data_IF_992310694299
#
_entry.id   IF_992310694299
#
_cell.length_a   1.000
_cell.length_b   1.000
_cell.length_c   1.000
_cell.angle_alpha   90.00
_cell.angle_beta   90.00
_cell.angle_gamma   90.00
#
_symmetry.space_group_name_H-M   'P 1'
#
loop_
_entity.id
_entity.type
_entity.pdbx_description
1 polymer ?
#
# COMPACT_ATOMS: atom_id res chain seq x y z
N UNK A 1 -26.98 12.74 16.10
CA UNK A 1 -26.05 12.07 16.97
C UNK A 1 -26.08 10.36 16.22
N UNK A 2 -24.53 10.02 15.23
CA UNK A 2 -23.75 9.85 15.33
C UNK A 2 -22.57 9.80 14.41
N UNK A 3 -22.56 10.83 13.48
CA UNK A 3 -21.90 10.24 12.53
C UNK A 3 -19.75 10.53 12.52
N UNK A 4 -19.73 11.67 14.47
CA UNK A 4 -18.46 11.87 14.30
C UNK A 4 -18.13 10.29 15.65
N UNK A 5 -18.78 9.95 16.07
CA UNK A 5 -18.42 8.47 17.05
C UNK A 5 -17.95 7.39 16.01
N UNK A 6 -18.57 7.05 14.63
CA UNK A 6 -17.81 6.37 13.66
C UNK A 6 -16.65 6.74 12.94
N UNK A 7 -16.19 7.85 13.31
CA UNK A 7 -15.32 8.81 12.28
C UNK A 7 -13.93 8.60 13.42
N UNK A 8 -14.14 8.86 14.67
CA UNK A 8 -13.09 8.66 15.63
C UNK A 8 -12.96 7.30 15.87
N UNK A 9 -13.73 5.88 15.47
CA UNK A 9 -13.51 4.86 16.04
C UNK A 9 -12.77 4.11 14.74
N UNK A 10 -13.33 4.42 13.08
CA UNK A 10 -12.12 4.26 12.22
C UNK A 10 -11.02 4.79 11.59
N UNK A 11 -10.96 6.03 12.41
CA UNK A 11 -9.28 6.87 12.47
C UNK A 11 -8.17 6.19 13.28
N UNK A 12 -9.26 5.63 14.36
CA UNK A 12 -8.48 4.66 16.04
C UNK A 12 -8.01 3.31 15.12
N UNK A 13 -8.94 2.65 14.09
CA UNK A 13 -8.98 1.25 13.38
C UNK A 13 -7.43 1.58 12.53
N UNK A 14 -7.57 2.76 11.92
CA UNK A 14 -6.64 2.81 10.38
C UNK A 14 -5.44 3.58 11.08
N UNK A 15 -5.51 4.55 12.63
CA UNK A 15 -4.50 4.88 13.21
C UNK A 15 -3.21 3.58 14.07
N UNK A 16 -4.10 2.73 14.07
CA UNK A 16 -3.94 1.18 15.35
C UNK A 16 -3.32 0.18 14.20
N UNK A 17 -3.59 0.29 13.25
CA UNK A 17 -3.31 -1.17 11.99
C UNK A 17 -1.90 -1.21 11.65
N UNK A 18 -1.11 -0.18 11.92
CA UNK A 18 0.82 -0.39 12.21
C UNK A 18 1.29 -0.27 12.98
N UNK A 19 0.36 -0.55 14.23
CA UNK A 19 1.16 -0.89 15.41
C UNK A 19 1.46 -1.96 15.37
N UNK A 20 2.15 -2.80 14.80
CA UNK A 20 3.16 -4.32 14.33
C UNK A 20 4.22 -4.28 15.92
N UNK A 21 3.86 -4.01 16.78
CA UNK A 21 4.75 -3.83 18.15
C UNK A 21 4.11 -4.97 19.33
N UNK A 22 3.54 -5.94 19.01
CA UNK A 22 3.37 -7.36 20.00
C UNK A 22 2.14 -7.15 20.32
N UNK A 23 1.20 -8.77 20.36
CA UNK A 23 1.58 -9.44 20.96
C UNK A 23 1.56 -10.51 20.37
N UNK A 24 2.29 -11.98 21.09
CA UNK A 24 2.52 -13.15 19.88
C UNK A 24 0.83 -14.41 20.16
N UNK A 25 -0.53 -13.62 19.98
CA UNK A 25 -1.25 -14.68 20.12
C UNK A 25 -2.17 -14.58 18.82
N UNK A 26 -2.31 -15.40 17.70
CA UNK A 26 -2.98 -15.66 16.55
C UNK A 26 -4.40 -15.20 17.05
N UNK A 27 -4.58 -15.88 17.94
CA UNK A 27 -6.59 -15.59 18.43
C UNK A 27 -6.87 -14.50 18.67
N UNK A 28 -5.57 -13.28 19.24
CA UNK A 28 -6.39 -12.15 19.31
C UNK A 28 -6.91 -11.12 17.63
N UNK A 29 -5.57 -11.94 16.58
CA UNK A 29 -5.88 -11.40 15.42
C UNK A 29 -7.14 -11.97 14.47
N UNK A 30 -7.31 -13.23 15.19
CA UNK A 30 -8.20 -13.88 14.43
C UNK A 30 -9.59 -13.24 14.90
N UNK A 31 -9.69 -13.00 16.10
CA UNK A 31 -11.12 -11.91 16.90
C UNK A 31 -11.12 -10.73 16.19
N UNK A 32 -10.13 -9.98 15.91
CA UNK A 32 -9.72 -8.63 15.13
C UNK A 32 -10.74 -8.59 13.95
N UNK A 33 -9.80 -9.63 13.01
CA UNK A 33 -10.55 -10.12 12.19
C UNK A 33 -11.28 -10.44 11.85
N UNK A 34 -12.31 -11.02 12.76
CA UNK A 34 -13.46 -11.58 12.89
C UNK A 34 -14.33 -10.81 12.82
N UNK A 35 -14.30 -9.65 13.85
CA UNK A 35 -14.72 -8.77 14.22
C UNK A 35 -14.90 -7.66 13.39
N UNK A 36 -13.69 -7.16 12.23
CA UNK A 36 -13.65 -6.67 10.76
C UNK A 36 -14.23 -7.37 9.73
N UNK A 37 -14.81 -7.86 9.12
CA UNK A 37 -14.88 -9.09 8.22
C UNK A 37 -16.46 -8.83 8.88
N UNK A 38 -17.12 -9.08 9.93
CA UNK A 38 -18.62 -9.14 10.48
C UNK A 38 -19.04 -7.41 10.32
N UNK A 39 -18.03 -6.34 10.92
CA UNK A 39 -18.25 -4.85 10.29
C UNK A 39 -18.47 -4.64 8.74
N UNK A 40 -17.76 -4.81 8.13
CA UNK A 40 -17.83 -5.48 6.69
C UNK A 40 -19.11 -5.53 6.42
N UNK A 41 -19.24 -6.99 6.59
CA UNK A 41 -20.81 -7.79 6.36
C UNK A 41 -21.94 -6.67 6.91
N UNK A 42 -21.94 -6.40 7.54
CA UNK A 42 -22.82 -5.46 8.17
C UNK A 42 -23.43 -3.91 7.35
N UNK A 43 -21.60 -3.79 7.55
CA UNK A 43 -21.79 -2.03 6.23
C UNK A 43 -22.45 -2.29 5.29
N UNK A 44 -22.13 -2.90 4.51
CA UNK A 44 -22.46 -3.63 2.95
C UNK A 44 -24.03 -4.02 3.20
N UNK A 45 -24.08 -5.12 4.10
CA UNK A 45 -25.40 -5.24 4.23
C UNK A 45 -26.83 -3.96 4.38
N UNK A 46 -26.24 -3.14 5.25
CA UNK A 46 -27.07 -1.90 5.86
C UNK A 46 -27.45 -0.82 4.83
N UNK A 47 -25.95 -0.89 3.62
CA UNK A 47 -26.26 -0.47 2.64
C UNK A 47 -26.86 -0.76 1.50
N UNK A 48 -26.81 -2.28 1.55
CA UNK A 48 -27.96 -2.80 -0.02
C UNK A 48 -29.36 -2.68 0.92
N UNK A 49 -29.65 -3.25 2.06
CA UNK A 49 -31.46 -2.67 2.79
C UNK A 49 -31.59 -1.10 2.81
N UNK A 50 -31.08 -0.41 2.57
CA UNK A 50 -31.00 1.22 2.62
C UNK A 50 -31.81 1.81 0.97
N UNK A 51 -31.53 0.81 0.13
CA UNK A 51 -31.67 1.07 -1.41
C UNK A 51 -30.79 2.06 -1.76
N UNK A 52 -29.58 2.55 -1.24
CA UNK A 52 -28.56 3.44 -1.67
C UNK A 52 -28.09 2.91 -2.53
N UNK A 53 -28.61 1.94 -3.28
CA UNK A 53 -27.34 1.29 -4.37
C UNK A 53 -28.07 1.05 -4.87
N UNK A 54 -28.37 1.19 -6.69
CA UNK A 54 -28.37 0.80 -7.70
C UNK A 54 -26.75 0.07 -8.24
N UNK A 55 -26.40 -1.14 -7.31
CA UNK A 55 -25.13 -1.02 -7.55
C UNK A 55 -25.35 -1.83 -8.85
N UNK A 56 -24.83 -1.11 -10.20
CA UNK A 56 -24.49 -2.13 -11.57
C UNK A 56 -23.41 -2.88 -11.28
N UNK A 57 -22.79 -2.91 -10.26
CA UNK A 57 -21.53 -3.66 -9.84
C UNK A 57 -21.30 -5.32 -9.16
N UNK A 58 -22.20 -5.85 -8.77
CA UNK A 58 -22.09 -6.85 -7.84
C UNK A 58 -21.30 -7.72 -8.14
N UNK A 59 -21.04 -7.95 -9.25
CA UNK A 59 -20.23 -9.08 -9.80
C UNK A 59 -18.28 -8.35 -9.22
N UNK A 60 -17.81 -7.18 -8.57
CA UNK A 60 -17.05 -6.36 -8.67
C UNK A 60 -16.80 -7.09 -7.32
N UNK A 61 -17.85 -6.41 -6.41
CA UNK A 61 -17.77 -6.62 -4.77
C UNK A 61 -17.73 -8.11 -4.35
N UNK A 62 -18.90 -8.87 -4.96
CA UNK A 62 -18.70 -10.38 -4.59
C UNK A 62 -17.21 -10.99 -5.25
N UNK A 63 -16.57 -10.39 -6.46
CA UNK A 63 -15.39 -11.17 -6.60
C UNK A 63 -14.32 -10.43 -5.28
N UNK A 64 -14.50 -9.37 -4.71
CA UNK A 64 -13.80 -9.04 -3.56
C UNK A 64 -13.74 -9.58 -2.00
N UNK A 65 -15.21 -9.65 -2.14
CA UNK A 65 -15.67 -10.71 -1.03
C UNK A 65 -15.18 -12.13 -1.11
N UNK A 66 -15.16 -12.74 -2.63
CA UNK A 66 -14.71 -13.84 -2.39
C UNK A 66 -13.18 -14.01 -2.47
N UNK A 67 -12.36 -13.19 -2.62
CA UNK A 67 -10.69 -13.17 -2.71
C UNK A 67 -10.72 -13.06 -1.42
N UNK A 68 -11.07 -12.00 -0.44
CA UNK A 68 -11.12 -11.72 0.93
C UNK A 68 -11.57 -13.37 1.48
N UNK A 69 -12.57 -14.01 1.01
CA UNK A 69 -13.35 -14.98 1.85
C UNK A 69 -11.78 -15.76 2.07
N UNK A 70 -11.56 -16.21 0.56
CA UNK A 70 -10.65 -16.71 0.03
C UNK A 70 -8.86 -16.90 0.84
N UNK A 71 -8.59 -15.71 1.44
CA UNK A 71 -7.37 -15.04 1.85
C UNK A 71 -7.76 -15.21 3.54
N UNK A 72 -8.80 -14.87 4.21
CA UNK A 72 -9.20 -15.02 5.54
C UNK A 72 -9.41 -17.24 5.91
N UNK A 73 -9.86 -17.63 5.39
CA UNK A 73 -9.91 -18.93 4.93
C UNK A 73 -8.68 -20.03 4.96
N UNK A 74 -8.08 -19.15 3.71
CA UNK A 74 -6.81 -19.50 3.96
C UNK A 74 -5.55 -19.68 5.01
N UNK A 75 -5.91 -19.21 5.57
CA UNK A 75 -5.14 -18.92 7.40
C UNK A 75 -5.57 -19.84 7.95
N UNK A 76 -6.53 -21.25 8.38
CA UNK A 76 -6.90 -22.18 8.63
C UNK A 76 -6.01 -23.57 8.28
N UNK A 77 -5.72 -23.48 6.94
CA UNK A 77 -4.35 -24.22 6.62
C UNK A 77 -3.50 -23.96 6.45
N UNK A 78 -2.43 -22.81 7.05
CA UNK A 78 -1.92 -22.24 6.82
C UNK A 78 -0.71 -22.78 8.36
N UNK A 79 0.42 -23.55 7.50
CA UNK A 79 0.91 -24.21 8.12
C UNK A 79 1.83 -23.33 9.64
N UNK A 80 2.24 -22.27 9.54
CA UNK A 80 2.81 -21.26 10.39
C UNK A 80 2.65 -20.04 10.90
N UNK A 81 1.89 -20.02 11.91
CA UNK A 81 1.26 -18.53 12.40
C UNK A 81 2.71 -17.52 12.69
N UNK A 82 2.67 -16.88 11.78
CA UNK A 82 3.47 -15.44 11.51
C UNK A 82 2.72 -14.57 10.83
N UNK A 83 3.42 -13.04 10.79
CA UNK A 83 2.35 -11.93 10.25
C UNK A 83 1.58 -11.62 9.21
N UNK A 84 1.61 -12.84 8.30
CA UNK A 84 0.51 -12.86 7.26
C UNK A 84 -0.96 -12.51 7.66
N UNK A 85 -1.05 -12.72 8.35
CA UNK A 85 -2.29 -12.30 9.04
C UNK A 85 -2.39 -10.57 9.29
N UNK A 86 -1.63 -9.69 8.94
CA UNK A 86 -1.16 -8.25 8.90
C UNK A 86 -2.17 -7.85 7.39
N UNK A 87 -1.32 -8.68 6.50
CA UNK A 87 -1.74 -8.40 5.14
C UNK A 87 -3.11 -8.71 5.36
N UNK A 88 -3.42 -9.47 5.55
CA UNK A 88 -5.07 -9.76 5.09
C UNK A 88 -5.65 -8.96 5.85
N UNK A 89 -5.52 -8.02 7.21
CA UNK A 89 -6.03 -7.07 7.45
C UNK A 89 -6.07 -6.28 6.92
N UNK A 90 -5.00 -5.81 6.16
CA UNK A 90 -4.75 -4.66 5.58
C UNK A 90 -5.95 -4.91 3.98
N UNK A 91 -5.96 -5.68 3.51
CA UNK A 91 -6.64 -6.08 2.02
C UNK A 91 -7.90 -5.91 2.63
N UNK A 92 -8.58 -6.38 3.76
CA UNK A 92 -9.55 -6.22 4.34
C UNK A 92 -9.81 -4.76 4.41
N UNK A 93 -9.03 -4.06 5.17
CA UNK A 93 -8.95 -2.84 6.05
C UNK A 93 -8.85 -1.70 4.12
N UNK A 94 -8.75 -1.95 3.22
CA UNK A 94 -8.63 -1.94 1.80
C UNK A 94 -9.94 -1.69 0.85
N UNK A 95 -10.43 -2.95 1.46
CA UNK A 95 -12.16 -3.52 0.94
C UNK A 95 -13.01 -2.71 1.61
N UNK A 96 -12.78 -2.23 2.96
CA UNK A 96 -14.22 -1.97 3.55
C UNK A 96 -13.87 -0.10 3.34
N UNK A 97 -12.77 0.22 3.36
CA UNK A 97 -12.54 1.25 2.73
C UNK A 97 -12.86 2.15 1.35
N UNK A 98 -13.05 1.40 0.12
CA UNK A 98 -13.40 1.24 -1.15
C UNK A 98 -14.87 0.98 -1.20
N UNK A 99 -15.53 -0.09 -0.28
CA UNK A 99 -16.50 -0.01 0.42
C UNK A 99 -17.53 1.19 0.91
N UNK A 100 -17.01 1.42 2.17
CA UNK A 100 -17.30 2.57 2.63
C UNK A 100 -17.24 4.05 1.57
N UNK A 101 -16.48 4.08 0.89
CA UNK A 101 -16.58 4.86 -0.40
C UNK A 101 -17.40 4.75 -1.11
N UNK A 102 -17.92 3.87 -1.37
CA UNK A 102 -18.67 3.67 -2.55
C UNK A 102 -20.15 3.50 -1.83
N UNK A 103 -20.35 3.98 -0.68
CA UNK A 103 -21.88 3.80 0.32
C UNK A 103 -22.27 4.92 0.58
N UNK A 104 -21.37 6.13 1.24
CA UNK A 104 -22.39 7.26 1.40
C UNK A 104 -23.01 8.09 0.49
N UNK A 105 -24.96 8.29 0.85
CA UNK A 105 -25.27 9.09 -0.03
C UNK A 105 -24.55 10.59 -0.10
N UNK A 106 -23.74 10.72 0.85
CA UNK A 106 -22.76 11.95 0.72
C UNK A 106 -20.80 11.29 0.03
N UNK A 107 -21.10 10.86 -0.97
CA UNK A 107 -19.90 10.54 -1.77
C UNK A 107 -19.12 11.38 -1.28
N UNK A 108 -19.22 12.40 -1.77
CA UNK A 108 -18.18 13.92 -2.33
C UNK A 108 -17.56 14.27 -0.76
N UNK A 109 -18.19 14.13 0.29
CA UNK A 109 -17.86 14.95 1.85
C UNK A 109 -17.01 13.47 2.74
N UNK A 110 -17.58 12.35 2.57
CA UNK A 110 -16.78 11.06 2.76
C UNK A 110 -15.86 11.00 2.43
N UNK A 111 -15.42 10.80 0.56
CA UNK A 111 -14.07 10.81 -0.43
C UNK A 111 -13.40 11.75 0.29
N UNK A 112 -13.77 13.14 0.48
CA UNK A 112 -12.76 14.05 0.73
C UNK A 112 -12.70 14.06 2.59
N UNK A 113 -13.06 13.34 3.13
CA UNK A 113 -12.64 13.43 4.78
C UNK A 113 -11.61 11.93 4.66
N UNK A 114 -12.20 11.08 3.84
CA UNK A 114 -10.91 9.37 4.00
C UNK A 114 -9.59 10.18 2.96
N UNK A 115 -9.81 11.12 1.58
CA UNK A 115 -8.81 11.52 1.19
C UNK A 115 -7.50 12.62 2.40
N UNK A 116 -8.19 13.39 2.89
CA UNK A 116 -7.42 13.68 4.03
C UNK A 116 -6.80 12.93 5.26
N UNK A 117 -7.67 11.86 5.66
CA UNK A 117 -6.82 10.68 6.68
C UNK A 117 -5.87 10.15 5.54
N UNK A 118 -5.82 9.62 4.62
CA UNK A 118 -4.71 9.21 3.74
C UNK A 118 -3.76 9.99 3.64
N UNK A 119 -4.21 11.27 3.30
CA UNK A 119 -2.97 12.03 3.27
C UNK A 119 -2.38 12.31 4.60
N UNK A 120 -2.93 12.39 5.71
CA UNK A 120 -2.25 12.68 7.08
C UNK A 120 -1.38 11.11 7.31
N UNK A 121 -1.79 9.79 7.31
CA UNK A 121 -1.02 8.58 7.08
C UNK A 121 0.35 8.94 6.54
N UNK A 122 0.03 9.22 5.19
CA UNK A 122 0.90 9.32 4.29
C UNK A 122 2.12 10.26 4.87
N UNK A 123 1.74 11.39 5.52
CA UNK A 123 2.76 12.35 5.92
C UNK A 123 3.65 12.04 6.97
N UNK A 124 2.71 11.16 8.34
CA UNK A 124 3.25 10.48 9.60
C UNK A 124 4.19 9.23 8.87
N UNK A 125 3.77 8.46 7.83
CA UNK A 125 4.81 7.72 7.77
C UNK A 125 5.88 7.97 7.16
N UNK A 126 5.84 8.85 6.20
CA UNK A 126 6.91 9.55 5.42
C UNK A 126 7.76 10.02 6.94
N UNK A 127 7.43 10.77 7.46
CA UNK A 127 8.06 11.67 8.74
C UNK A 127 8.77 10.48 9.36
N UNK A 128 8.19 9.46 9.76
CA UNK A 128 8.74 8.30 10.54
C UNK A 128 9.87 7.95 9.74
N UNK A 129 9.97 7.47 8.29
CA UNK A 129 10.50 7.26 7.74
C UNK A 129 11.47 8.29 7.32
N UNK A 130 11.66 9.47 7.13
CA UNK A 130 13.02 9.54 7.18
C UNK A 130 13.39 10.23 8.79
N UNK A 131 12.77 10.60 9.52
CA UNK A 131 13.45 10.09 10.98
C UNK A 131 14.17 8.56 10.92
N UNK A 132 14.05 8.06 10.98
CA UNK A 132 14.41 6.56 11.10
C UNK A 132 16.01 6.43 10.09
N UNK A 133 15.78 7.14 9.16
CA UNK A 133 17.31 7.36 8.21
C UNK A 133 17.87 8.24 8.83
N UNK A 134 17.77 9.59 9.50
CA UNK A 134 18.73 10.30 10.29
C UNK A 134 19.24 9.93 11.57
N UNK A 135 17.74 9.30 12.03
CA UNK A 135 18.26 9.32 13.88
C UNK A 135 18.51 7.84 14.10
N UNK A 136 18.22 6.88 13.40
CA UNK A 136 17.97 5.72 14.09
C UNK A 136 18.61 4.78 13.60
N UNK A 137 19.39 4.11 14.31
CA UNK A 137 20.06 2.89 13.32
C UNK A 137 19.05 1.64 14.26
N UNK A 138 17.46 1.84 13.73
CA UNK A 138 16.65 1.04 14.24
C UNK A 138 15.63 0.89 12.69
N UNK A 139 16.20 1.46 11.46
CA UNK A 139 15.57 0.99 10.05
C UNK A 139 15.48 -0.84 10.23
N UNK A 140 15.81 -0.86 9.19
CA UNK A 140 16.33 -2.53 8.65
C UNK A 140 17.50 -2.35 8.08
N UNK A 141 18.56 -3.06 8.30
CA UNK A 141 19.55 -2.96 7.76
C UNK A 141 19.70 -3.40 6.37
N UNK A 142 20.68 -2.88 5.12
CA UNK A 142 20.06 -3.20 3.70
C UNK A 142 21.15 -4.11 3.96
N UNK A 143 20.84 -5.49 3.85
CA UNK A 143 21.85 -6.98 3.86
C UNK A 143 22.97 -6.54 3.40
N UNK A 144 24.34 -6.96 4.07
CA UNK A 144 26.06 -6.98 3.74
C UNK A 144 26.24 -5.23 4.17
N UNK A 145 25.22 -4.48 4.49
CA UNK A 145 25.75 -2.66 4.43
C UNK A 145 25.38 -2.37 5.90
N UNK A 146 26.16 -1.32 6.59
CA UNK A 146 25.40 -0.39 7.38
C UNK A 146 24.53 0.76 6.85
N UNK A 147 23.68 0.44 5.99
CA UNK A 147 22.78 1.33 5.50
C UNK A 147 21.01 0.53 6.13
N UNK A 148 20.93 1.99 6.57
CA UNK A 148 19.21 1.86 7.08
C UNK A 148 17.92 2.04 6.05
N UNK A 149 17.34 0.81 5.75
CA UNK A 149 16.01 1.33 4.82
C UNK A 149 14.74 1.76 5.49
N UNK A 150 14.04 3.03 5.38
CA UNK A 150 12.71 3.55 5.45
C UNK A 150 12.07 2.58 5.17
N UNK A 151 11.16 2.10 6.53
CA UNK A 151 9.93 1.66 6.40
C UNK A 151 8.72 1.99 7.69
N UNK A 152 9.14 3.57 7.63
CA UNK A 152 8.09 4.20 8.10
C UNK A 152 7.49 3.81 9.35
N UNK A 153 5.96 3.79 9.53
CA UNK A 153 5.20 2.69 10.64
C UNK A 153 5.19 1.14 9.75
N UNK A 154 5.66 0.87 9.23
CA UNK A 154 5.60 -0.38 8.43
C UNK A 154 6.78 -1.91 9.37
N UNK A 155 6.26 -3.11 9.52
CA UNK A 155 7.25 -3.79 9.22
C UNK A 155 8.54 -3.96 8.70
N UNK A 156 8.23 -4.00 7.34
CA UNK A 156 9.18 -4.07 5.95
C UNK A 156 9.16 -3.08 4.85
N UNK A 157 10.31 -2.44 5.06
CA UNK A 157 10.39 -1.58 3.61
C UNK A 157 9.58 -1.72 2.72
N UNK A 158 9.43 -3.44 1.72
CA UNK A 158 8.41 -3.10 0.92
C UNK A 158 7.21 -2.98 0.72
N UNK A 159 6.78 -3.34 2.44
CA UNK A 159 4.98 -2.84 2.52
C UNK A 159 5.27 -1.49 2.49
N UNK A 160 5.75 -0.89 3.01
CA UNK A 160 5.84 0.68 2.64
C UNK A 160 5.88 1.49 1.92
N UNK A 161 6.94 0.48 0.81
CA UNK A 161 7.04 1.16 -0.42
C UNK A 161 5.88 0.74 -1.21
N UNK A 162 5.34 -0.66 -0.89
CA UNK A 162 3.81 -0.91 -1.65
C UNK A 162 2.66 0.15 -1.18
N UNK A 163 2.55 0.58 -0.05
CA UNK A 163 1.65 1.86 0.51
C UNK A 163 1.96 2.97 -0.02
N UNK A 164 3.10 3.13 -0.57
CA UNK A 164 3.63 4.92 -1.42
C UNK A 164 3.01 4.46 -2.76
N UNK A 165 3.26 3.49 -3.57
CA UNK A 165 2.72 3.14 -4.59
C UNK A 165 1.13 3.50 -4.92
N UNK A 166 0.66 2.58 -4.08
CA UNK A 166 -1.32 2.44 -3.87
C UNK A 166 -1.64 4.27 -4.18
N UNK A 167 -0.79 4.80 -2.86
CA UNK A 167 -1.36 6.13 -2.68
C UNK A 167 -1.16 7.29 -3.61
N UNK A 168 -0.37 7.23 -4.45
CA UNK A 168 0.37 7.73 -5.89
C UNK A 168 -0.72 8.06 -6.54
N UNK A 169 -1.12 7.38 -7.33
CA UNK A 169 -1.64 7.86 -8.35
C UNK A 169 -3.36 8.21 -7.78
N UNK A 170 -3.82 8.46 -6.55
CA UNK A 170 -4.74 8.96 -5.78
C UNK A 170 -4.33 10.79 -5.54
N UNK A 171 -3.12 11.17 -5.17
CA UNK A 171 -2.35 11.97 -4.76
C UNK A 171 -2.31 12.94 -5.98
N UNK A 172 -1.85 12.21 -7.15
CA UNK A 172 -1.43 12.62 -8.09
C UNK A 172 -3.06 12.85 -8.70
N UNK A 173 -3.34 12.68 -8.95
CA UNK A 173 -5.13 12.95 -9.51
C UNK A 173 -6.06 13.99 -8.48
N UNK A 174 -5.76 14.45 -7.64
CA UNK A 174 -6.27 15.14 -6.02
C UNK A 174 -5.11 16.66 -6.94
N UNK A 175 -3.62 16.40 -6.98
CA UNK A 175 -3.13 17.13 -7.41
C UNK A 175 -3.57 18.00 -8.50
N UNK A 176 -3.53 17.29 -9.96
CA UNK A 176 -4.21 18.23 -10.76
C UNK A 176 -5.70 18.77 -10.91
N UNK A 177 -6.36 18.16 -10.57
CA UNK A 177 -7.92 18.41 -10.41
C UNK A 177 -8.27 19.56 -9.63
N UNK A 178 -7.70 19.31 -8.44
CA UNK A 178 -7.94 20.76 -7.19
C UNK A 178 -7.70 22.10 -8.08
N UNK A 179 -8.58 23.37 -7.39
CA UNK A 179 -8.21 24.51 -7.54
C UNK A 179 -7.37 24.93 -6.62
N UNK A 180 -7.76 24.81 -5.30
CA UNK A 180 -7.11 25.27 -4.05
C UNK A 180 -6.04 25.60 -4.01
N UNK A 181 -4.76 26.53 -4.32
CA UNK A 181 -3.44 26.32 -4.27
C UNK A 181 -2.67 25.73 -3.27
N UNK A 182 -3.02 25.78 -1.77
CA UNK A 182 -2.92 25.13 -0.49
C UNK A 182 -2.43 23.80 -0.96
N UNK A 183 -3.97 23.31 -1.60
CA UNK A 183 -4.35 21.59 -1.25
C UNK A 183 -3.19 20.73 -2.76
N UNK A 184 -3.21 21.98 -3.71
CA UNK A 184 -2.39 21.92 -4.70
C UNK A 184 -0.83 21.71 -3.99
N UNK A 185 0.03 22.50 -3.42
CA UNK A 185 0.90 22.51 -2.71
C UNK A 185 1.45 21.57 -1.91
N UNK A 186 0.64 20.66 -1.06
CA UNK A 186 0.58 20.10 0.21
C UNK A 186 0.31 18.52 -0.81
N UNK A 187 -0.65 18.26 -1.70
CA UNK A 187 -0.54 17.06 -2.39
C UNK A 187 0.99 16.86 -3.36
N UNK A 188 1.14 17.82 -4.04
CA UNK A 188 2.34 18.06 -4.85
C UNK A 188 3.33 17.62 -3.80
N UNK A 189 3.87 17.82 -2.53
CA UNK A 189 5.06 17.88 -1.73
C UNK A 189 4.39 16.72 -1.02
N UNK A 190 3.42 15.97 -1.22
CA UNK A 190 3.67 14.14 -0.67
C UNK A 190 3.77 13.40 -1.79
N UNK A 191 3.62 14.18 -3.05
CA UNK A 191 3.88 13.22 -4.32
C UNK A 191 5.36 13.06 -4.18
N UNK A 192 6.18 14.18 -4.14
CA UNK A 192 7.77 14.77 -4.14
C UNK A 192 8.14 13.40 -2.92
N UNK A 193 7.48 14.12 -1.74
CA UNK A 193 8.14 13.31 -0.61
C UNK A 193 7.90 11.57 -0.70
N UNK A 194 6.86 11.30 -1.29
CA UNK A 194 6.51 10.01 -0.85
C UNK A 194 7.53 9.26 -2.22
N UNK A 195 7.84 9.76 -2.87
CA UNK A 195 8.45 9.48 -3.92
C UNK A 195 10.26 9.05 -3.31
N UNK A 196 10.50 10.35 -2.77
CA UNK A 196 11.88 10.41 -2.12
C UNK A 196 11.81 9.18 -1.18
N UNK A 197 10.70 8.83 -0.13
CA UNK A 197 10.66 7.64 0.66
C UNK A 197 10.81 6.59 -0.02
N UNK A 198 9.87 6.59 -1.13
CA UNK A 198 10.09 5.12 -1.78
C UNK A 198 11.53 5.00 -2.30
N UNK A 199 12.30 5.77 -2.80
CA UNK A 199 13.86 5.66 -3.34
C UNK A 199 14.07 5.13 -1.90
N UNK A 200 14.01 5.43 -0.78
CA UNK A 200 14.79 5.44 0.17
C UNK A 200 14.07 3.93 1.12
N UNK A 201 13.39 2.90 1.01
CA UNK A 201 12.63 2.22 0.78
C UNK A 201 14.03 0.92 0.18
N UNK A 202 14.50 1.33 -0.61
CA UNK A 202 15.18 0.19 -1.28
C UNK A 202 14.42 -0.92 -1.85
N UNK A 203 13.29 -0.33 -2.20
CA UNK A 203 12.77 -1.80 -2.74
C UNK A 203 12.38 -1.67 -4.42
N UNK A 204 13.49 -2.53 -4.75
CA UNK A 204 13.57 -2.90 -6.16
C UNK A 204 12.01 -3.16 -6.55
N UNK A 205 11.28 -4.23 -6.17
CA UNK A 205 10.04 -4.47 -6.59
C UNK A 205 8.82 -2.92 -6.14
N UNK A 206 9.11 -1.75 -5.55
CA UNK A 206 8.01 -1.00 -5.38
C UNK A 206 8.34 0.07 -6.52
N UNK A 207 9.52 0.07 -6.71
CA UNK A 207 10.09 0.91 -7.93
C UNK A 207 10.02 0.99 -9.32
N UNK A 208 9.50 -0.59 -9.42
CA UNK A 208 9.41 -1.33 -11.03
C UNK A 208 7.64 -1.34 -10.70
N UNK A 209 6.85 -1.18 -9.83
CA UNK A 209 5.49 -1.08 -9.00
C UNK A 209 5.29 0.21 -9.74
N UNK A 210 6.29 1.22 -8.69
CA UNK A 210 5.87 2.92 -9.30
C UNK A 210 6.22 3.19 -11.43
N UNK A 211 7.07 2.72 -11.32
CA UNK A 211 7.47 2.92 -12.83
C UNK A 211 6.30 2.12 -14.15
N UNK A 212 5.41 1.18 -13.53
CA UNK A 212 4.62 0.56 -14.21
C UNK A 212 2.97 1.72 -14.18
N UNK A 213 2.71 1.25 -12.74
CA UNK A 213 1.21 1.50 -12.51
C UNK A 213 1.47 3.62 -12.31
N UNK A 214 2.22 3.94 -11.93
CA UNK A 214 2.12 5.37 -11.05
C UNK A 214 2.20 6.00 -12.24
N UNK A 215 3.55 5.69 -13.07
CA UNK A 215 4.18 6.50 -14.57
C UNK A 215 3.61 6.42 -15.25
N UNK A 216 3.56 4.73 -15.78
CA UNK A 216 3.10 4.39 -17.07
C UNK A 216 1.50 4.39 -17.18
N UNK A 217 0.46 4.41 -16.37
CA UNK A 217 -0.59 4.32 -16.04
C UNK A 217 -1.33 5.84 -15.82
N UNK A 218 -0.69 6.39 -15.16
CA UNK A 218 -1.29 8.01 -15.56
C UNK A 218 -0.90 8.81 -16.87
N UNK A 219 0.23 8.43 -17.12
CA UNK A 219 1.19 8.70 -18.50
C UNK A 219 0.13 8.54 -19.67
N UNK A 220 -0.40 7.09 -19.93
CA UNK A 220 -1.45 6.62 -20.58
C UNK A 220 -2.89 7.83 -20.19
N UNK A 221 -3.72 7.89 -18.79
CA UNK A 221 -4.75 8.49 -18.60
C UNK A 221 -3.91 9.73 -19.50
N UNK A 222 -3.36 10.61 -19.37
CA UNK A 222 -3.14 12.05 -19.69
C UNK A 222 -2.97 12.06 -21.25
N UNK A 223 -2.53 10.75 -21.69
CA UNK A 223 -2.33 10.56 -23.28
C UNK A 223 -3.64 10.44 -23.63
N UNK A 224 -4.78 9.14 -23.54
CA UNK A 224 -5.93 8.65 -23.72
C UNK A 224 -6.83 10.19 -23.78
N UNK A 225 -7.32 10.61 -22.82
CA UNK A 225 -8.01 12.05 -22.23
C UNK A 225 -7.22 13.31 -22.68
N UNK A 226 -6.32 13.56 -23.57
CA UNK A 226 -5.47 14.61 -24.15
C UNK A 226 -5.87 15.51 -23.17
N UNK A 227 -4.68 15.21 -21.38
CA UNK A 227 -5.10 16.14 -20.75
C UNK A 227 -3.56 16.63 -20.15
N UNK A 228 -2.78 16.59 -21.07
CA UNK A 228 -1.31 16.94 -21.17
C UNK A 228 -1.43 18.47 -21.15
N UNK A 229 -1.82 18.85 -22.07
CA UNK A 229 -1.71 20.07 -22.56
C UNK A 229 -3.11 21.34 -21.61
N UNK A 230 -3.72 20.73 -20.75
CA UNK A 230 -4.41 21.67 -19.74
C UNK A 230 -3.44 21.61 -18.20
N UNK A 231 -2.80 20.34 -18.03
CA UNK A 231 -1.87 20.04 -16.69
C UNK A 231 -0.47 20.57 -16.85
N UNK A 232 -0.48 20.93 -17.90
CA UNK A 232 1.22 20.80 -18.44
C UNK A 232 1.78 21.94 -17.41
N UNK A 233 1.00 23.46 -17.01
CA UNK A 233 2.04 24.23 -15.46
C UNK A 233 2.22 23.65 -14.75
N UNK A 234 0.80 22.48 -14.18
CA UNK A 234 1.38 21.44 -12.77
C UNK A 234 2.44 20.40 -12.90
N UNK A 235 2.48 19.48 -14.43
CA UNK A 235 2.89 18.38 -14.53
C UNK A 235 4.63 18.71 -14.37
N UNK A 236 4.90 20.03 -15.20
CA UNK A 236 6.50 20.64 -14.88
C UNK A 236 7.43 20.31 -13.46
N UNK A 237 6.69 21.24 -12.99
CA UNK A 237 6.60 21.81 -11.52
C UNK A 237 7.07 20.23 -10.71
N UNK A 238 6.33 19.51 -11.19
CA UNK A 238 6.27 17.92 -9.85
C UNK A 238 7.29 17.36 -10.68
N UNK A 239 7.01 16.83 -12.04
CA UNK A 239 8.33 16.00 -12.82
C UNK A 239 9.41 16.81 -12.63
N UNK A 240 10.14 18.17 -12.69
CA UNK A 240 11.36 18.71 -12.31
C UNK A 240 11.71 18.41 -10.77
N UNK A 241 10.47 18.55 -9.62
CA UNK A 241 10.74 18.00 -8.20
C UNK A 241 11.11 16.36 -8.14
N UNK A 242 10.29 15.86 -8.56
CA UNK A 242 10.47 14.08 -8.91
C UNK A 242 12.18 14.42 -9.40
N UNK A 243 12.44 14.59 -10.21
CA UNK A 243 13.85 14.64 -11.00
C UNK A 243 14.83 15.04 -9.98
N UNK A 244 14.52 16.06 -9.40
CA UNK A 244 15.87 16.48 -8.56
C UNK A 244 15.86 16.02 -7.39
N UNK A 245 14.85 15.69 -6.84
CA UNK A 245 15.04 14.56 -5.76
C UNK A 245 15.73 12.67 -5.94
N UNK A 246 15.62 12.79 -6.75
CA UNK A 246 16.06 11.74 -7.36
C UNK A 246 17.66 12.17 -7.84
N UNK A 247 18.24 13.09 -8.33
CA UNK A 247 19.16 13.57 -8.26
C UNK A 247 20.47 13.80 -7.13
N UNK A 248 19.54 14.69 -6.05
CA UNK A 248 20.50 14.65 -4.58
C UNK A 248 20.60 13.01 -4.17
N UNK A 249 19.52 12.13 -4.22
CA UNK A 249 20.05 10.85 -3.40
C UNK A 249 21.11 10.29 -4.59
N UNK A 250 20.93 10.42 -5.62
CA UNK A 250 22.47 9.83 -6.72
C UNK A 250 23.45 10.58 -6.08
N UNK A 251 23.40 11.34 -5.85
CA UNK A 251 24.70 12.41 -5.37
C UNK A 251 25.21 12.28 -4.09
N UNK A 252 24.49 11.78 -3.04
CA UNK A 252 24.63 11.75 -1.49
C UNK A 252 26.38 10.71 -2.02
N UNK A 253 27.53 11.06 -1.32
CA UNK A 253 28.25 10.03 -1.57
C UNK A 253 28.27 8.57 -0.55
N UNK A 254 28.52 7.66 -1.61
CA UNK A 254 28.51 5.81 -1.05
C UNK A 254 26.87 5.85 -1.24
N UNK A 255 25.91 6.69 -2.04
CA UNK A 255 24.55 6.04 -2.88
C UNK A 255 24.49 4.66 -3.11
N UNK A 256 24.61 3.85 -2.01
CA UNK A 256 23.69 2.55 -2.41
C UNK A 256 22.63 2.09 -3.15
N UNK A 257 21.86 3.31 -3.90
CA UNK A 257 20.96 3.71 -4.59
C UNK A 257 21.39 3.56 -6.43
N UNK A 258 22.70 3.71 -6.28
CA UNK A 258 23.69 2.91 -7.69
C UNK A 258 24.06 1.47 -7.85
N UNK A 259 24.47 0.66 -6.42
CA UNK A 259 24.43 -0.53 -6.41
C UNK A 259 23.18 -1.03 -6.56
N UNK A 260 22.19 -0.60 -5.92
CA UNK A 260 20.95 -1.19 -6.11
C UNK A 260 19.94 -1.10 -7.36
N UNK A 261 20.37 0.03 -8.28
CA UNK A 261 20.29 0.01 -9.73
C UNK A 261 21.17 -0.87 -10.72
N UNK A 262 22.34 -0.75 -10.01
CA UNK A 262 22.87 -1.99 -10.82
C UNK A 262 22.67 -3.32 -10.38
N UNK A 263 21.66 -3.73 -9.41
CA UNK A 263 21.73 -5.07 -9.20
C UNK A 263 19.84 -5.37 -9.61
N UNK A 264 20.04 -4.03 -10.15
CA UNK A 264 18.10 -4.04 -11.18
C UNK A 264 18.61 -5.02 -12.71
N UNK A 265 19.55 -4.86 -12.98
CA UNK A 265 20.33 -5.03 -14.57
C UNK A 265 21.08 -6.28 -14.27
N UNK A 266 21.50 -6.89 -12.97
CA UNK A 266 22.58 -7.75 -12.55
C UNK A 266 21.59 -9.01 -12.63
N UNK A 267 21.50 -9.86 -12.99
CA UNK A 267 20.74 -11.37 -12.80
C UNK A 267 21.26 -11.76 -11.48
N UNK A 268 20.25 -11.24 -10.22
CA UNK A 268 20.20 -11.81 -9.20
C UNK A 268 19.60 -13.11 -8.79
N UNK A 269 19.60 -13.90 -10.28
CA UNK A 269 18.43 -15.17 -10.36
C UNK A 269 18.48 -16.25 -9.73
N UNK A 270 19.45 -17.11 -9.30
CA UNK A 270 19.87 -17.92 -9.16
C UNK A 270 19.08 -18.47 -7.78
N UNK A 271 19.08 -17.53 -6.89
CA UNK A 271 18.43 -18.28 -5.45
C UNK A 271 16.90 -18.05 -5.86
N UNK A 272 16.34 -17.19 -6.49
CA UNK A 272 14.73 -16.38 -6.86
C UNK A 272 14.36 -17.67 -7.66
N UNK A 273 15.07 -17.82 -9.11
CA UNK A 273 14.84 -19.12 -9.70
C UNK A 273 14.84 -20.38 -8.73
N UNK A 274 15.41 -20.75 -8.09
CA UNK A 274 14.85 -22.22 -7.24
C UNK A 274 13.99 -21.61 -6.21
N UNK A 275 13.90 -20.28 -5.51
CA UNK A 275 12.14 -20.57 -4.94
C UNK A 275 11.35 -21.00 -5.89
N UNK A 276 11.40 -20.21 -7.37
CA UNK A 276 10.00 -20.38 -7.98
C UNK A 276 10.10 -21.43 -8.42
N UNK A 277 11.40 -22.28 -8.84
CA UNK A 277 11.04 -23.69 -9.22
C UNK A 277 10.66 -24.82 -8.18
N UNK A 278 11.24 -24.42 -6.77
CA UNK A 278 10.79 -25.69 -5.90
C UNK A 278 8.97 -24.80 -5.58
N UNK A 279 8.20 -23.48 -5.60
CA UNK A 279 7.35 -23.07 -5.35
C UNK A 279 6.54 -23.63 -6.97
N UNK A 280 6.66 -23.95 -7.82
CA UNK A 280 6.27 -24.90 -9.19
C UNK A 280 5.92 -26.20 -8.82
N UNK A 281 7.30 -26.73 -8.00
CA UNK A 281 7.10 -28.15 -7.86
C UNK A 281 5.84 -28.27 -6.51
N UNK A 282 6.13 -27.69 -5.75
CA UNK A 282 4.92 -27.81 -4.91
C UNK A 282 3.79 -27.99 -5.42
N UNK A 283 3.65 -26.52 -6.03
CA UNK A 283 2.15 -26.48 -6.93
C UNK A 283 1.89 -27.95 -7.59
N UNK A 284 2.62 -28.20 -8.39
CA UNK A 284 2.39 -29.32 -9.40
C UNK A 284 1.81 -30.77 -8.55
N UNK A 285 2.60 -31.01 -6.93
CA UNK A 285 2.19 -32.03 -6.27
C UNK A 285 0.63 -31.72 -5.64
N UNK A 286 0.11 -30.63 -5.21
CA UNK A 286 -1.35 -30.39 -5.12
C UNK A 286 -1.75 -28.89 -5.74
N UNK A 287 -2.02 -29.01 -6.86
CA UNK A 287 -2.39 -28.18 -7.81
C UNK A 287 -3.94 -27.28 -7.23
N UNK A 288 -4.96 -28.15 -6.73
CA UNK A 288 -6.15 -27.91 -6.47
C UNK A 288 -5.68 -26.91 -4.72
N UNK A 289 -5.75 -27.99 -3.50
CA UNK A 289 -5.32 -27.12 -2.33
C UNK A 289 -4.03 -26.85 -2.05
N UNK A 290 -3.15 -26.89 -2.62
CA UNK A 290 -2.01 -26.30 -2.46
C UNK A 290 -1.17 -27.20 -1.35
N UNK A 291 -0.14 -26.55 -0.61
CA UNK A 291 0.80 -26.72 1.52
C UNK A 291 0.44 -26.23 1.80
N UNK A 292 -0.81 -24.69 2.23
CA UNK A 292 -0.64 -23.78 2.95
C UNK A 292 0.61 -22.87 2.78
N UNK A 293 0.35 -21.76 3.48
CA UNK A 293 1.33 -20.16 3.74
C UNK A 293 2.20 -21.33 4.31
N UNK A 294 3.93 -21.13 4.39
CA UNK A 294 5.37 -21.02 4.67
C UNK A 294 5.66 -22.31 4.57
N UNK A 295 5.61 -23.45 3.76
CA UNK A 295 5.64 -24.63 3.78
C UNK A 295 6.96 -24.58 2.57
N UNK A 296 8.11 -23.53 2.22
CA UNK A 296 9.09 -23.64 2.12
C UNK A 296 9.97 -23.95 2.97
N UNK A 297 10.21 -24.43 4.37
CA UNK A 297 10.92 -25.14 5.04
C UNK A 297 11.13 -26.48 5.55
N UNK A 298 10.19 -27.12 4.73
CA UNK A 298 9.86 -28.54 4.68
C UNK A 298 11.10 -29.19 3.55
N UNK A 299 11.44 -28.20 2.65
CA UNK A 299 12.29 -28.50 1.44
C UNK A 299 13.81 -28.84 1.77
N UNK A 300 14.72 -28.31 2.96
CA UNK A 300 15.76 -28.52 3.22
C UNK A 300 15.89 -29.84 4.43
#
# INVERSE_FOLDING_TARGET
MSGRVSFLIWGLIFLLSPLDRGPQSPWFNVAFLSAGCVGVYAALRRAWHKGVYSIRAPGVLLSLAGFVGWIWLSNFWTVAHYPTEFKSITYLAALLLTAASLAGEDAGQTERRLLWVLAGCAAVGLGVGFWQLVYDQHGIPLEGSRFWRAHGLFVWPNTFAGYLVLLWPVFFWVYLTRRSAWQTGLFGLLLILGNLGLALTYSRGGWLAFGLTSVGGNAYLLYRYRLFSTYRKKLTPLVLGLIAGWLVLFSLPGSHLTQRVGSLLQPDTFQRQDIWSHTIQLWLKRPWLGYGFRTFHLTN
#
